data_IF_193867601448
#
_entry.id   IF_193867601448
#
_cell.length_a   1.000
_cell.length_b   1.000
_cell.length_c   1.000
_cell.angle_alpha   90.00
_cell.angle_beta   90.00
_cell.angle_gamma   90.00
#
_symmetry.space_group_name_H-M   'P 1'
#
loop_
_entity.id
_entity.type
_entity.pdbx_description
1 polymer ?
#
# COMPACT_ATOMS: atom_id res chain seq x y z
N UNK A 1 -14.98 0.11 -20.59
CA UNK A 1 -13.54 1.02 -19.84
C UNK A 1 -14.36 1.58 -18.62
N UNK A 2 -13.36 1.67 -17.79
CA UNK A 2 -13.68 1.88 -16.07
C UNK A 2 -12.45 2.98 -15.97
N UNK A 3 -12.96 4.19 -14.96
CA UNK A 3 -12.11 4.86 -14.24
C UNK A 3 -12.49 4.88 -13.03
N UNK A 4 -11.86 5.81 -12.15
CA UNK A 4 -12.58 6.13 -11.31
C UNK A 4 -13.89 6.47 -10.70
N UNK A 5 -14.25 7.76 -11.47
CA UNK A 5 -15.73 8.03 -11.56
C UNK A 5 -16.05 7.73 -12.79
N UNK A 6 -17.29 7.64 -13.32
CA UNK A 6 -17.86 7.29 -14.64
C UNK A 6 -18.26 8.46 -15.30
N UNK A 7 -17.65 9.44 -14.71
CA UNK A 7 -17.55 10.88 -15.97
C UNK A 7 -16.17 10.95 -16.53
N UNK A 8 -15.01 9.96 -16.21
CA UNK A 8 -13.81 10.00 -16.74
C UNK A 8 -14.19 9.02 -18.20
N UNK A 9 -14.66 7.58 -17.35
CA UNK A 9 -14.54 6.64 -18.55
C UNK A 9 -15.93 7.35 -19.67
N UNK A 10 -16.54 8.47 -19.54
CA UNK A 10 -17.93 8.38 -20.65
C UNK A 10 -17.07 9.62 -21.57
N UNK A 11 -16.00 10.01 -20.71
CA UNK A 11 -15.44 10.90 -21.83
C UNK A 11 -14.15 10.37 -22.82
N UNK A 12 -13.79 9.41 -22.23
CA UNK A 12 -12.88 8.42 -22.83
C UNK A 12 -13.88 8.00 -24.11
N UNK A 13 -15.21 7.09 -23.83
CA UNK A 13 -16.46 6.81 -24.31
C UNK A 13 -16.62 7.72 -25.72
N UNK A 14 -16.82 9.16 -25.17
CA UNK A 14 -17.17 10.54 -26.61
C UNK A 14 -15.98 10.09 -27.30
N UNK A 15 -14.84 10.30 -26.88
CA UNK A 15 -13.35 10.33 -27.46
C UNK A 15 -13.22 9.12 -28.91
N UNK A 16 -13.36 8.27 -28.42
CA UNK A 16 -13.68 6.76 -29.05
C UNK A 16 -14.67 7.38 -30.11
N UNK A 17 -15.99 8.05 -29.63
CA UNK A 17 -17.29 7.68 -30.24
C UNK A 17 -17.01 8.74 -31.70
N UNK A 18 -16.13 9.81 -31.51
CA UNK A 18 -15.93 11.14 -31.87
C UNK A 18 -14.87 10.48 -33.39
N UNK A 19 -14.23 9.71 -33.25
CA UNK A 19 -13.50 8.92 -34.07
C UNK A 19 -13.54 8.09 -34.73
N UNK A 20 -15.09 7.12 -34.31
CA UNK A 20 -15.87 6.41 -35.37
C UNK A 20 -16.38 7.35 -35.96
N UNK A 21 -17.17 8.74 -35.93
CA UNK A 21 -18.03 9.28 -36.62
C UNK A 21 -17.06 9.79 -37.94
N UNK A 22 -15.59 10.59 -37.42
CA UNK A 22 -15.20 11.47 -38.14
C UNK A 22 -13.69 11.12 -38.97
N UNK A 23 -12.98 9.89 -38.18
CA UNK A 23 -11.67 9.61 -38.02
C UNK A 23 -11.53 8.63 -39.65
N UNK A 24 -11.32 9.83 -40.83
CA UNK A 24 -10.70 9.10 -41.87
C UNK A 24 -9.96 7.67 -42.22
N UNK A 25 -8.95 7.41 -41.16
CA UNK A 25 -8.31 6.94 -41.34
C UNK A 25 -9.20 5.35 -40.35
N UNK A 26 -9.53 5.42 -39.91
CA UNK A 26 -10.64 4.51 -39.17
C UNK A 26 -11.80 4.18 -40.27
N UNK A 27 -11.94 5.11 -40.61
CA UNK A 27 -12.99 4.46 -41.62
C UNK A 27 -12.44 3.85 -42.81
N UNK A 28 -10.92 4.12 -43.64
CA UNK A 28 -10.28 3.38 -44.77
C UNK A 28 -10.40 1.86 -43.77
N UNK A 29 -9.94 1.97 -42.80
CA UNK A 29 -9.30 0.48 -42.56
C UNK A 29 -10.28 -0.21 -42.11
N UNK A 30 -11.02 0.07 -41.46
CA UNK A 30 -11.98 -0.84 -40.40
C UNK A 30 -13.66 -0.41 -41.22
N UNK A 31 -14.03 0.00 -41.83
CA UNK A 31 -14.83 0.74 -42.48
C UNK A 31 -15.47 1.19 -41.70
N UNK A 32 -17.02 1.44 -41.79
CA UNK A 32 -18.04 2.38 -40.94
C UNK A 32 -18.39 2.10 -40.04
N UNK A 33 -17.57 2.45 -38.49
CA UNK A 33 -17.86 2.29 -37.40
C UNK A 33 -18.83 3.16 -36.91
N UNK A 34 -19.63 4.00 -37.35
CA UNK A 34 -20.74 4.79 -36.73
C UNK A 34 -22.19 3.91 -36.37
N UNK A 35 -22.40 3.57 -35.27
CA UNK A 35 -23.20 2.61 -35.02
C UNK A 35 -24.45 3.43 -35.21
N UNK A 36 -24.78 4.51 -34.58
CA UNK A 36 -25.39 6.35 -35.01
C UNK A 36 -26.01 6.04 -36.34
N UNK A 37 -25.59 6.08 -37.49
CA UNK A 37 -25.93 5.97 -38.71
C UNK A 37 -26.85 5.12 -39.40
N UNK A 38 -26.58 3.96 -38.54
CA UNK A 38 -27.69 2.61 -39.06
C UNK A 38 -28.00 2.25 -37.87
N UNK A 39 -28.96 3.62 -37.11
CA UNK A 39 -29.69 3.40 -35.69
C UNK A 39 -29.52 2.37 -34.72
N UNK A 40 -28.27 1.83 -34.42
CA UNK A 40 -27.77 1.34 -33.40
C UNK A 40 -27.55 2.57 -32.31
N UNK A 41 -27.44 1.62 -30.56
CA UNK A 41 -26.75 2.37 -30.03
C UNK A 41 -25.77 2.89 -29.91
N UNK A 42 -26.14 4.81 -29.48
CA UNK A 42 -25.18 5.73 -29.76
C UNK A 42 -24.71 6.62 -28.57
N UNK A 43 -24.64 6.50 -27.39
CA UNK A 43 -24.80 7.07 -26.43
C UNK A 43 -23.23 7.70 -25.95
N UNK A 44 -23.32 8.76 -24.78
CA UNK A 44 -22.03 9.24 -24.38
C UNK A 44 -21.26 8.06 -23.49
N UNK A 45 -22.04 7.13 -22.94
CA UNK A 45 -21.38 5.97 -22.46
C UNK A 45 -21.48 4.97 -22.33
N UNK A 46 -22.42 4.69 -24.03
CA UNK A 46 -22.68 3.13 -24.55
C UNK A 46 -22.95 3.37 -26.30
N UNK A 47 -22.39 2.85 -26.53
CA UNK A 47 -22.23 2.70 -28.43
C UNK A 47 -21.75 1.24 -28.38
N UNK A 48 -22.52 1.41 -29.44
CA UNK A 48 -22.48 -0.08 -30.32
C UNK A 48 -22.31 0.05 -32.11
N UNK A 49 -21.23 -0.59 -32.38
CA UNK A 49 -20.80 0.04 -33.67
C UNK A 49 -21.83 -1.28 -34.94
N UNK A 50 -21.78 -0.70 -35.96
CA UNK A 50 -22.51 -1.18 -36.84
C UNK A 50 -22.73 -3.20 -36.84
N UNK A 51 -21.28 -3.76 -36.44
CA UNK A 51 -20.90 -4.72 -36.98
C UNK A 51 -20.98 -5.67 -35.48
N UNK A 52 -21.56 -4.44 -34.02
CA UNK A 52 -22.45 -5.34 -32.84
C UNK A 52 -21.49 -5.56 -32.02
N UNK A 53 -20.15 -4.94 -31.92
CA UNK A 53 -19.24 -4.36 -31.02
C UNK A 53 -19.68 -3.52 -30.17
N UNK A 54 -19.73 -3.84 -28.53
CA UNK A 54 -20.16 -2.56 -27.81
C UNK A 54 -19.34 -1.81 -26.70
N UNK A 55 -19.07 -0.90 -26.79
CA UNK A 55 -18.37 0.18 -25.38
C UNK A 55 -18.89 0.55 -24.82
N UNK A 56 -18.96 0.13 -23.31
CA UNK A 56 -19.67 0.98 -22.19
C UNK A 56 -18.36 1.75 -21.27
N UNK A 57 -18.75 2.69 -20.86
CA UNK A 57 -18.22 3.47 -19.68
C UNK A 57 -18.81 2.77 -18.26
N UNK A 58 -17.83 2.54 -17.26
CA UNK A 58 -18.13 2.54 -16.17
C UNK A 58 -16.98 3.19 -15.04
N UNK A 59 -18.11 3.39 -13.89
CA UNK A 59 -16.69 3.56 -12.78
C UNK A 59 -16.38 2.51 -12.05
N UNK A 60 -15.31 2.85 -11.22
CA UNK A 60 -15.03 2.04 -10.12
C UNK A 60 -15.71 1.75 -9.53
N UNK A 61 -15.98 0.06 -8.82
CA UNK A 61 -17.12 -0.47 -7.91
C UNK A 61 -18.33 -0.59 -7.94
N UNK A 62 -18.61 0.03 -9.84
CA UNK A 62 -19.57 -0.10 -9.94
C UNK A 62 -20.06 -1.67 -10.09
N UNK A 63 -21.22 -2.28 -10.51
CA UNK A 63 -21.96 -3.02 -11.36
C UNK A 63 -21.42 -3.57 -12.11
N UNK A 64 -20.48 -4.89 -12.81
CA UNK A 64 -20.34 -4.93 -14.36
C UNK A 64 -21.41 -6.21 -14.44
N UNK A 65 -21.68 -6.95 -13.78
CA UNK A 65 -22.72 -8.33 -14.33
C UNK A 65 -24.00 -7.77 -14.22
N UNK A 66 -25.11 -8.20 -14.64
CA UNK A 66 -26.40 -7.90 -14.66
C UNK A 66 -27.24 -7.44 -15.83
N UNK A 67 -26.46 -6.80 -16.47
CA UNK A 67 -26.76 -5.60 -17.54
C UNK A 67 -26.36 -6.56 -19.10
N UNK A 68 -25.47 -7.75 -18.92
CA UNK A 68 -25.51 -8.19 -19.87
C UNK A 68 -27.03 -8.72 -20.66
N UNK A 69 -26.83 -7.82 -21.86
CA UNK A 69 -28.29 -8.92 -22.75
C UNK A 69 -27.70 -9.77 -23.06
N UNK A 70 -28.32 -11.04 -22.99
CA UNK A 70 -28.36 -12.52 -23.27
C UNK A 70 -26.74 -12.84 -23.31
N UNK A 71 -26.34 -12.86 -21.60
CA UNK A 71 -25.62 -13.81 -20.90
C UNK A 71 -23.78 -13.48 -22.28
N UNK A 72 -23.51 -12.39 -22.58
CA UNK A 72 -22.54 -11.97 -23.22
C UNK A 72 -21.35 -11.34 -21.94
N UNK A 73 -20.21 -11.73 -21.67
CA UNK A 73 -19.48 -11.50 -21.07
C UNK A 73 -18.57 -10.64 -21.66
N UNK A 74 -18.01 -9.89 -21.15
CA UNK A 74 -16.61 -8.93 -21.92
C UNK A 74 -15.73 -9.42 -22.60
N UNK A 75 -15.28 -9.17 -23.97
CA UNK A 75 -14.24 -9.62 -24.16
C UNK A 75 -12.87 -8.79 -23.91
N UNK A 76 -12.81 -7.56 -23.37
CA UNK A 76 -11.86 -6.52 -23.02
C UNK A 76 -12.37 -5.91 -21.68
N UNK A 77 -11.65 -5.08 -20.83
CA UNK A 77 -11.91 -4.45 -19.86
C UNK A 77 -10.64 -3.89 -19.80
N UNK A 78 -10.37 -2.46 -19.73
CA UNK A 78 -9.57 -1.56 -19.96
C UNK A 78 -10.28 -0.67 -18.36
N UNK A 79 -8.90 -0.74 -17.35
CA UNK A 79 -9.25 0.15 -15.97
C UNK A 79 -8.06 1.20 -16.16
N UNK A 80 -8.43 2.21 -16.58
CA UNK A 80 -7.95 3.45 -16.42
C UNK A 80 -8.21 4.23 -15.16
N UNK A 81 -7.25 4.96 -14.80
CA UNK A 81 -6.90 5.67 -13.35
C UNK A 81 -8.13 5.44 -12.54
N UNK A 82 -8.03 3.78 -12.33
CA UNK A 82 -9.16 3.03 -11.63
C UNK A 82 -9.09 3.67 -9.80
N UNK A 83 -7.58 3.51 -9.62
CA UNK A 83 -7.19 3.92 -8.53
C UNK A 83 -7.41 5.38 -7.80
N UNK A 84 -7.54 6.33 -6.62
CA UNK A 84 -7.18 7.62 -6.82
C UNK A 84 -6.65 7.67 -4.61
N UNK A 85 -6.12 8.87 -4.60
CA UNK A 85 -5.99 8.89 -3.15
C UNK A 85 -7.16 8.55 -2.01
N UNK A 86 -8.12 9.09 -3.12
CA UNK A 86 -9.71 8.60 -1.96
C UNK A 86 -10.39 7.50 -1.86
N UNK A 87 -10.27 6.74 -2.86
CA UNK A 87 -10.81 4.81 -3.24
C UNK A 87 -9.42 3.92 -2.52
N UNK A 88 -8.18 4.82 -2.18
CA UNK A 88 -7.23 3.89 -1.71
C UNK A 88 -6.95 4.58 -0.26
N UNK A 89 -7.02 5.36 0.48
CA UNK A 89 -6.75 6.34 1.12
C UNK A 89 -6.90 5.56 3.13
N UNK A 90 -7.93 4.40 2.81
CA UNK A 90 -7.86 3.19 4.18
C UNK A 90 -7.80 2.04 3.43
N UNK A 91 -7.14 1.14 4.02
CA UNK A 91 -7.24 -0.09 4.53
C UNK A 91 -8.23 -0.76 3.87
N UNK A 92 -9.50 -0.85 4.34
CA UNK A 92 -10.44 -0.99 4.19
C UNK A 92 -11.11 -0.50 2.64
N UNK A 93 -10.95 0.65 2.29
CA UNK A 93 -10.85 1.27 0.83
C UNK A 93 -10.36 0.30 -0.07
N UNK A 94 -8.95 -0.22 0.31
CA UNK A 94 -8.30 -0.48 -0.78
C UNK A 94 -8.84 -2.73 -0.73
N UNK A 95 -8.76 -3.04 0.41
CA UNK A 95 -9.40 -4.33 0.31
C UNK A 95 -10.68 -4.35 -0.29
N UNK A 96 -12.21 -3.56 -0.25
CA UNK A 96 -13.00 -3.71 -1.17
C UNK A 96 -12.65 -3.59 -2.96
N UNK A 97 -11.56 -2.46 -2.58
CA UNK A 97 -11.53 -2.27 -4.33
C UNK A 97 -10.72 -3.74 -4.93
N UNK A 98 -9.65 -4.11 -4.32
CA UNK A 98 -9.40 -5.70 -4.33
C UNK A 98 -10.14 -6.60 -4.43
N UNK A 99 -11.21 -6.79 -3.61
CA UNK A 99 -12.16 -7.18 -3.90
C UNK A 99 -13.18 -7.45 -4.97
N UNK A 100 -13.57 -6.02 -5.72
CA UNK A 100 -14.16 -5.54 -6.42
C UNK A 100 -13.95 -6.27 -7.67
N UNK A 101 -12.44 -5.89 -7.72
CA UNK A 101 -11.56 -6.51 -9.30
C UNK A 101 -11.70 -8.01 -9.26
N UNK A 102 -11.43 -8.56 -8.01
CA UNK A 102 -10.79 -10.00 -7.90
C UNK A 102 -12.27 -10.40 -8.32
N UNK A 103 -13.49 -10.13 -7.11
CA UNK A 103 -14.74 -10.93 -7.54
C UNK A 103 -15.96 -10.59 -8.51
N UNK A 104 -15.73 -9.29 -9.03
CA UNK A 104 -16.64 -8.99 -9.99
C UNK A 104 -15.92 -8.54 -11.24
N UNK A 105 -14.74 -7.84 -11.60
CA UNK A 105 -13.82 -7.97 -12.98
C UNK A 105 -13.25 -8.79 -13.60
N UNK A 106 -12.61 -9.77 -12.63
CA UNK A 106 -12.07 -10.90 -13.38
C UNK A 106 -13.45 -11.59 -13.86
N UNK A 107 -14.01 -12.34 -13.07
CA UNK A 107 -15.25 -13.04 -13.62
C UNK A 107 -16.23 -12.69 -14.77
N UNK A 108 -16.16 -11.26 -14.82
CA UNK A 108 -16.99 -10.48 -15.92
C UNK A 108 -16.32 -10.75 -17.49
N UNK A 109 -14.96 -11.24 -17.11
CA UNK A 109 -14.21 -11.73 -18.81
C UNK A 109 -14.92 -13.29 -19.24
N UNK A 110 -14.82 -13.23 -20.61
CA UNK A 110 -15.04 -13.80 -21.43
C UNK A 110 -13.69 -15.30 -21.18
N UNK A 111 -14.47 -16.38 -20.93
CA UNK A 111 -13.25 -17.10 -20.57
C UNK A 111 -13.25 -19.03 -21.44
N UNK A 112 -14.00 -18.37 -22.68
CA UNK A 112 -14.33 -19.53 -23.71
C UNK A 112 -12.79 -19.90 -24.35
N UNK A 113 -12.22 -21.10 -24.27
CA UNK A 113 -11.34 -21.58 -24.76
C UNK A 113 -10.60 -21.03 -26.06
N UNK A 114 -9.33 -20.11 -26.48
CA UNK A 114 -8.96 -20.03 -27.69
C UNK A 114 -10.41 -18.43 -27.91
N UNK A 115 -11.01 -17.93 -27.44
CA UNK A 115 -11.47 -16.60 -27.03
C UNK A 115 -11.68 -15.88 -25.59
N UNK A 116 -10.26 -16.17 -25.28
CA UNK A 116 -10.30 -15.51 -23.73
C UNK A 116 -10.59 -14.04 -23.81
N UNK A 117 -10.96 -13.42 -22.87
CA UNK A 117 -10.63 -12.21 -22.20
C UNK A 117 -9.63 -11.51 -21.88
N UNK A 118 -9.48 -9.74 -22.30
CA UNK A 118 -8.00 -9.71 -21.82
C UNK A 118 -8.20 -8.48 -20.91
N UNK A 119 -7.44 -8.51 -20.09
CA UNK A 119 -7.93 -6.70 -18.99
C UNK A 119 -6.03 -5.91 -19.29
N UNK A 120 -6.80 -4.80 -19.71
CA UNK A 120 -5.59 -3.78 -19.65
C UNK A 120 -5.81 -2.99 -18.35
N UNK A 121 -4.90 -3.00 -17.30
CA UNK A 121 -4.52 -2.05 -15.81
C UNK A 121 -3.31 -0.62 -16.40
N UNK A 122 -4.38 0.47 -16.39
CA UNK A 122 -3.56 1.59 -16.82
C UNK A 122 -3.31 2.61 -15.54
N UNK A 123 -2.39 3.43 -14.65
CA UNK A 123 -2.39 4.29 -13.92
C UNK A 123 -1.51 5.10 -13.17
N UNK A 124 -1.41 5.90 -12.47
CA UNK A 124 -0.60 6.26 -11.65
C UNK A 124 -0.59 5.69 -10.06
N UNK A 125 0.65 4.95 -9.45
CA UNK A 125 0.57 4.43 -7.69
C UNK A 125 0.32 5.61 -6.99
N UNK A 126 -0.37 5.32 -6.63
CA UNK A 126 -1.13 6.09 -5.39
C UNK A 126 -0.99 6.14 -4.13
N UNK A 127 -0.75 4.43 -3.83
CA UNK A 127 -0.44 4.17 -2.76
C UNK A 127 0.76 3.15 -2.45
N UNK A 128 1.42 2.86 -1.73
CA UNK A 128 2.48 1.78 -1.00
C UNK A 128 1.95 0.51 -1.43
N UNK A 129 0.39 0.33 -1.00
CA UNK A 129 -0.50 -1.07 -0.84
C UNK A 129 -1.70 -0.92 -1.68
N UNK A 130 -1.48 -0.16 -2.68
CA UNK A 130 -2.74 0.27 -4.16
C UNK A 130 -2.53 -1.45 -4.43
N UNK A 131 -3.74 -1.58 -5.11
CA UNK A 131 -3.50 -2.69 -6.22
C UNK A 131 -2.36 -2.67 -7.69
N UNK A 132 -2.51 -1.42 -7.84
CA UNK A 132 -1.11 -1.77 -8.81
C UNK A 132 0.06 -1.62 -8.34
N UNK A 133 0.25 -1.18 -7.29
CA UNK A 133 1.73 -1.33 -6.71
C UNK A 133 2.03 -2.99 -6.20
N UNK A 134 0.63 -3.47 -5.56
CA UNK A 134 1.01 -4.88 -5.64
C UNK A 134 1.47 -5.38 -6.57
N UNK A 135 0.24 -5.60 -7.56
CA UNK A 135 1.25 -6.04 -9.23
C UNK A 135 2.79 -5.60 -9.46
N UNK A 136 3.12 -4.49 -9.20
CA UNK A 136 4.71 -4.16 -9.51
C UNK A 136 5.19 -5.06 -8.71
N UNK A 137 5.02 -5.33 -7.10
CA UNK A 137 5.75 -5.70 -6.02
C UNK A 137 5.74 -7.34 -6.75
N UNK A 138 4.22 -8.30 -6.63
CA UNK A 138 4.36 -9.24 -7.49
C UNK A 138 5.00 -9.86 -8.44
N UNK A 139 5.19 -8.94 -9.15
CA UNK A 139 6.14 -9.41 -10.55
C UNK A 139 7.81 -9.15 -10.27
N UNK A 140 7.70 -8.16 -9.57
CA UNK A 140 9.72 -8.01 -9.24
C UNK A 140 10.03 -9.28 -8.17
N UNK A 141 9.01 -9.54 -7.47
CA UNK A 141 9.07 -11.03 -6.79
C UNK A 141 9.48 -12.45 -7.43
N UNK A 142 8.43 -12.31 -7.99
CA UNK A 142 8.43 -13.28 -9.37
C UNK A 142 9.35 -13.84 -10.18
N UNK A 143 9.98 -12.13 -10.92
CA UNK A 143 11.31 -12.04 -11.67
C UNK A 143 12.73 -12.47 -10.74
N UNK A 144 12.84 -11.89 -9.39
CA UNK A 144 13.62 -12.21 -8.82
C UNK A 144 13.74 -13.43 -8.46
N UNK A 145 12.80 -14.38 -8.46
CA UNK A 145 12.71 -15.82 -7.56
C UNK A 145 12.40 -16.93 -8.77
N UNK A 146 12.59 -16.52 -10.28
CA UNK A 146 12.54 -16.82 -11.75
C UNK A 146 11.34 -17.78 -11.72
N UNK A 147 10.27 -16.99 -11.17
CA UNK A 147 8.58 -17.26 -11.44
C UNK A 147 7.85 -17.09 -12.14
N UNK A 148 7.25 -17.53 -12.93
CA UNK A 148 6.08 -17.19 -13.90
C UNK A 148 5.02 -15.79 -13.23
N UNK A 149 4.66 -15.27 -13.47
CA UNK A 149 3.71 -14.10 -13.28
C UNK A 149 2.36 -13.70 -14.23
N UNK A 150 1.00 -13.71 -14.13
CA UNK A 150 -0.17 -13.76 -14.53
C UNK A 150 -0.22 -12.46 -15.25
N UNK A 151 0.62 -11.18 -15.26
CA UNK A 151 0.80 -10.14 -15.79
C UNK A 151 1.92 -9.87 -16.83
N UNK A 152 1.84 -9.14 -17.83
CA UNK A 152 3.09 -8.30 -18.36
C UNK A 152 3.08 -7.14 -17.89
N UNK A 153 4.23 -6.60 -17.37
CA UNK A 153 4.47 -5.19 -16.21
C UNK A 153 5.28 -4.14 -17.53
N UNK A 154 4.72 -3.06 -17.66
CA UNK A 154 5.12 -2.02 -18.53
C UNK A 154 5.14 -0.92 -17.34
N UNK A 155 6.70 -0.29 -17.09
CA UNK A 155 6.77 0.30 -15.15
C UNK A 155 7.45 1.66 -16.24
N UNK A 156 7.22 2.68 -15.97
CA UNK A 156 8.00 3.87 -16.19
C UNK A 156 7.84 5.29 -15.55
N UNK A 157 9.41 5.74 -15.27
CA UNK A 157 9.43 6.91 -14.74
C UNK A 157 9.26 8.33 -15.55
N UNK A 158 8.98 9.50 -15.00
CA UNK A 158 9.55 10.66 -15.69
C UNK A 158 11.13 10.47 -16.16
N UNK A 159 11.47 10.28 -15.33
CA UNK A 159 13.09 10.26 -14.97
C UNK A 159 13.74 8.83 -14.73
N UNK A 160 14.67 8.00 -15.89
CA UNK A 160 15.20 7.07 -15.81
C UNK A 160 16.79 7.39 -16.04
N UNK A 161 17.37 7.04 -14.81
CA UNK A 161 18.90 7.26 -15.17
C UNK A 161 19.57 8.43 -15.38
N UNK A 162 18.58 9.21 -14.57
CA UNK A 162 18.88 10.95 -14.74
C UNK A 162 18.86 11.13 -16.52
N UNK A 163 17.93 10.53 -16.96
CA UNK A 163 17.18 10.80 -18.33
C UNK A 163 15.79 11.13 -18.33
N UNK A 164 15.22 12.26 -19.08
CA UNK A 164 13.55 12.42 -19.35
C UNK A 164 13.13 11.30 -20.27
N UNK A 165 11.98 10.67 -19.96
CA UNK A 165 11.59 9.57 -20.09
C UNK A 165 11.01 10.44 -21.85
N UNK A 166 10.64 11.10 -22.35
CA UNK A 166 10.23 12.32 -22.90
C UNK A 166 10.57 13.54 -23.25
N UNK A 167 11.62 13.45 -23.69
CA UNK A 167 12.79 14.26 -23.78
C UNK A 167 11.93 15.37 -24.79
N UNK A 168 11.29 15.77 -25.81
CA UNK A 168 10.38 16.58 -26.35
C UNK A 168 9.64 17.33 -25.52
N UNK A 169 8.67 16.62 -24.77
CA UNK A 169 7.38 17.16 -24.42
C UNK A 169 7.41 17.36 -22.94
N UNK A 170 8.75 16.48 -22.22
CA UNK A 170 9.06 16.60 -21.05
C UNK A 170 10.54 17.17 -21.08
N UNK A 171 11.22 18.07 -20.75
CA UNK A 171 12.30 17.50 -21.26
C UNK A 171 13.29 17.89 -19.36
N UNK A 172 14.31 17.63 -18.75
CA UNK A 172 14.57 17.41 -18.17
C UNK A 172 14.60 18.54 -16.77
N UNK A 173 14.88 19.85 -18.00
CA UNK A 173 14.81 21.83 -16.81
C UNK A 173 13.40 21.59 -16.90
N UNK A 174 12.56 20.96 -17.79
CA UNK A 174 10.89 21.36 -17.11
C UNK A 174 10.27 20.37 -16.05
N UNK A 175 10.82 18.66 -16.41
CA UNK A 175 10.81 18.34 -14.71
C UNK A 175 11.51 18.73 -13.53
N UNK A 176 12.36 19.03 -13.60
CA UNK A 176 13.41 19.78 -11.84
C UNK A 176 12.57 21.17 -11.54
N UNK A 177 12.07 21.72 -12.61
CA UNK A 177 11.47 23.19 -12.77
C UNK A 177 10.12 22.35 -11.84
N UNK A 178 8.92 21.54 -12.44
CA UNK A 178 7.64 21.34 -11.91
C UNK A 178 8.66 20.93 -10.42
N UNK A 179 9.42 19.85 -10.01
CA UNK A 179 9.99 19.15 -8.94
C UNK A 179 10.11 20.19 -8.00
N UNK A 180 10.58 21.88 -8.29
CA UNK A 180 10.85 22.91 -7.02
C UNK A 180 9.72 23.41 -7.19
N UNK A 181 8.74 23.53 -8.45
CA UNK A 181 7.19 23.77 -8.16
C UNK A 181 6.29 23.19 -6.58
N UNK A 182 6.40 21.85 -6.98
CA UNK A 182 5.95 20.60 -6.14
C UNK A 182 6.62 21.05 -4.10
N UNK A 183 8.12 21.22 -4.24
CA UNK A 183 8.67 21.36 -2.98
C UNK A 183 8.14 22.71 -2.44
N UNK A 184 8.07 23.58 -3.87
CA UNK A 184 7.80 25.30 -2.56
C UNK A 184 6.46 25.07 -2.10
N UNK A 185 5.53 24.58 -2.49
CA UNK A 185 4.15 23.99 -2.03
C UNK A 185 3.95 23.06 -1.21
N UNK A 186 5.47 22.69 -0.80
CA UNK A 186 5.29 21.74 0.73
C UNK A 186 4.84 20.53 0.05
N UNK A 187 4.50 20.04 -1.15
CA UNK A 187 4.08 18.70 -2.01
C UNK A 187 5.33 17.99 -2.43
N UNK A 188 6.39 17.63 -1.80
CA UNK A 188 7.25 16.52 -2.21
C UNK A 188 7.19 15.49 -2.57
N UNK A 189 5.99 15.02 -2.14
CA UNK A 189 6.01 13.52 -2.06
C UNK A 189 4.62 13.46 -3.41
N UNK A 190 4.08 14.09 -3.81
CA UNK A 190 3.40 14.32 -4.91
C UNK A 190 4.09 14.15 -6.34
N UNK A 191 5.27 15.15 -6.58
CA UNK A 191 5.78 15.08 -8.09
C UNK A 191 6.64 13.53 -7.53
N UNK A 192 7.23 12.99 -6.67
CA UNK A 192 7.36 11.20 -6.34
C UNK A 192 6.23 10.85 -7.25
N UNK A 193 4.89 10.86 -6.67
CA UNK A 193 3.91 9.92 -6.78
C UNK A 193 3.58 10.44 -8.50
N UNK A 194 3.27 11.23 -8.98
CA UNK A 194 2.64 11.98 -9.88
C UNK A 194 3.85 11.19 -11.27
N UNK A 195 4.94 11.89 -10.95
CA UNK A 195 6.01 12.05 -11.79
C UNK A 195 7.11 10.65 -12.24
N UNK A 196 7.06 9.85 -10.69
CA UNK A 196 8.25 8.85 -10.47
C UNK A 196 7.36 7.30 -10.17
N UNK A 197 6.14 7.56 -10.20
CA UNK A 197 5.52 5.94 -9.95
C UNK A 197 5.68 5.80 -8.71
N UNK A 198 6.09 6.45 -7.29
CA UNK A 198 6.62 6.37 -6.02
C UNK A 198 5.89 7.18 -5.01
N UNK A 199 4.70 5.97 -4.85
CA UNK A 199 4.00 6.31 -3.66
C UNK A 199 4.32 6.11 -2.40
N UNK A 200 5.70 6.51 -1.79
CA UNK A 200 5.74 6.43 -0.59
C UNK A 200 4.76 7.27 0.40
N UNK A 201 4.18 6.81 1.24
CA UNK A 201 3.54 7.27 2.16
C UNK A 201 4.52 8.48 2.75
N UNK A 202 3.38 9.89 2.99
CA UNK A 202 4.24 10.38 3.82
C UNK A 202 4.51 10.43 5.24
N UNK A 203 4.23 9.34 5.77
CA UNK A 203 4.87 9.12 6.71
C UNK A 203 6.07 8.40 6.59
N UNK A 204 6.72 7.73 5.38
CA UNK A 204 7.82 7.08 4.81
C UNK A 204 8.81 7.94 4.76
N UNK A 205 8.22 9.37 4.02
CA UNK A 205 9.01 10.20 3.27
C UNK A 205 9.76 11.03 4.38
N UNK A 206 9.15 10.91 5.67
CA UNK A 206 9.23 11.15 6.82
C UNK A 206 10.83 10.47 7.55
N UNK A 207 10.53 9.11 6.81
CA UNK A 207 12.30 8.61 7.55
C UNK A 207 12.18 8.18 6.22
N UNK A 208 14.00 8.56 5.86
CA UNK A 208 14.75 8.87 4.62
C UNK A 208 15.33 6.80 4.85
N UNK A 209 14.89 6.08 3.97
CA UNK A 209 14.98 4.20 4.27
C UNK A 209 16.37 4.06 3.57
N UNK A 210 17.16 5.05 3.35
CA UNK A 210 18.55 5.11 2.70
C UNK A 210 19.47 4.98 4.13
N UNK A 211 18.73 5.56 5.34
CA UNK A 211 19.79 6.11 6.42
C UNK A 211 19.52 5.03 7.41
N UNK A 212 18.67 4.08 7.20
CA UNK A 212 18.11 2.97 7.77
C UNK A 212 19.38 1.76 7.91
N UNK A 213 20.15 1.89 8.64
CA UNK A 213 21.15 0.72 8.96
C UNK A 213 21.22 -1.32 9.51
N UNK A 214 21.42 -1.82 8.65
CA UNK A 214 20.84 -3.21 8.43
C UNK A 214 23.05 -3.36 9.65
N UNK A 215 22.50 -4.38 10.69
CA UNK A 215 23.74 -5.02 11.56
C UNK A 215 23.21 -6.60 11.95
N UNK A 216 24.53 -7.41 11.89
CA UNK A 216 24.24 -8.56 11.99
C UNK A 216 24.72 -9.37 13.49
N UNK A 217 24.73 -8.06 14.68
CA UNK A 217 24.87 -9.15 15.63
C UNK A 217 24.20 -9.82 16.22
N UNK A 218 24.05 -10.38 17.10
CA UNK A 218 23.50 -11.76 17.60
C UNK A 218 23.22 -10.77 19.19
N UNK A 219 21.89 -11.33 19.27
CA UNK A 219 21.55 -10.58 21.20
C UNK A 219 22.27 -11.64 21.91
N UNK A 220 22.60 -11.34 23.10
CA UNK A 220 23.38 -12.11 24.37
C UNK A 220 23.07 -11.14 25.45
N UNK A 221 23.01 -12.32 26.64
CA UNK A 221 22.90 -12.12 27.65
C UNK A 221 24.08 -12.27 28.88
N UNK A 222 25.02 -11.52 29.55
CA UNK A 222 25.90 -12.03 30.50
C UNK A 222 25.94 -10.96 31.55
N UNK A 223 26.01 -11.86 32.87
CA UNK A 223 25.94 -11.46 33.98
C UNK A 223 24.52 -10.40 34.34
N UNK A 224 23.43 -10.46 33.79
CA UNK A 224 22.20 -9.87 33.39
C UNK A 224 22.74 -8.70 33.10
N UNK A 225 23.43 -8.55 31.90
CA UNK A 225 23.63 -7.38 31.24
C UNK A 225 22.87 -7.67 29.70
N UNK A 226 22.72 -6.94 28.68
CA UNK A 226 22.30 -7.31 27.27
C UNK A 226 23.42 -6.54 26.34
N UNK A 227 23.64 -7.53 25.50
CA UNK A 227 24.75 -6.95 24.78
C UNK A 227 23.97 -7.10 23.24
N UNK A 228 24.65 -6.74 22.11
CA UNK A 228 24.71 -6.93 21.21
C UNK A 228 25.97 -7.39 20.73
N UNK A 229 26.13 -8.62 19.72
CA UNK A 229 27.41 -9.03 19.93
C UNK A 229 28.13 -9.69 18.45
N UNK A 230 29.25 -8.97 17.67
CA UNK A 230 29.59 -9.53 16.33
C UNK A 230 30.82 -10.13 16.74
N UNK A 231 31.50 -10.98 15.68
CA UNK A 231 32.99 -11.60 15.75
C UNK A 231 33.78 -10.81 16.86
N UNK A 232 33.73 -9.19 16.65
CA UNK A 232 34.44 -8.64 16.69
C UNK A 232 34.51 -7.43 18.06
N UNK A 233 33.26 -7.53 18.79
CA UNK A 233 32.72 -5.93 19.72
C UNK A 233 31.40 -7.07 19.95
N UNK A 234 31.61 -6.22 21.19
CA UNK A 234 30.12 -6.48 22.16
C UNK A 234 29.59 -5.19 22.63
N UNK A 235 28.67 -4.95 22.01
CA UNK A 235 27.82 -3.03 22.35
C UNK A 235 27.17 -3.34 23.44
N UNK A 236 26.89 -3.02 24.99
CA UNK A 236 26.15 -3.02 25.61
C UNK A 236 24.85 -2.04 25.46
N UNK A 237 23.77 -2.81 25.65
CA UNK A 237 22.69 -2.50 25.44
C UNK A 237 21.30 -2.89 26.93
N UNK A 238 20.61 -1.72 26.76
CA UNK A 238 19.13 -1.37 27.76
C UNK A 238 18.04 -1.72 26.24
N UNK A 239 17.62 -2.88 27.44
CA UNK A 239 15.91 -3.45 26.72
C UNK A 239 15.07 -2.38 26.57
N UNK A 240 14.23 -2.33 25.81
CA UNK A 240 12.78 -1.33 25.81
C UNK A 240 12.08 -2.23 25.07
N UNK A 241 10.64 -2.78 25.46
CA UNK A 241 9.56 -3.11 24.66
C UNK A 241 8.64 -2.38 24.80
N UNK A 242 7.89 -2.26 22.98
CA UNK A 242 6.65 -1.48 23.04
C UNK A 242 5.52 -1.97 22.81
N UNK A 243 4.35 -2.05 22.92
CA UNK A 243 3.41 -2.48 22.33
C UNK A 243 1.98 -1.15 22.08
N UNK A 244 1.64 -1.46 20.61
CA UNK A 244 0.52 -0.89 20.01
C UNK A 244 -0.55 -1.78 19.93
N UNK A 245 -1.87 -1.61 20.34
CA UNK A 245 -2.91 -2.09 20.68
C UNK A 245 -4.03 -2.30 19.83
N UNK A 246 -4.61 -2.93 19.30
CA UNK A 246 -5.88 -2.81 18.28
C UNK A 246 -6.91 -2.80 19.10
N UNK A 247 -8.23 -1.67 18.71
CA UNK A 247 -8.72 -1.67 20.01
C UNK A 247 -10.04 -2.82 19.98
N UNK A 248 -9.57 -3.56 18.95
CA UNK A 248 -10.49 -4.79 18.66
C UNK A 248 -9.49 -5.63 18.16
N UNK A 249 -10.02 -7.07 18.26
CA UNK A 249 -9.55 -8.40 17.73
C UNK A 249 -10.55 -9.05 16.81
N UNK A 250 -11.06 -8.15 15.36
CA UNK A 250 -11.19 -8.41 14.53
C UNK A 250 -10.56 -8.72 13.23
N UNK A 251 -11.65 -9.49 12.07
CA UNK A 251 -11.17 -9.53 10.58
C UNK A 251 -10.56 -7.76 10.28
N UNK A 252 -11.65 -6.80 10.94
CA UNK A 252 -11.13 -5.52 9.82
C UNK A 252 -10.53 -5.12 10.98
N UNK A 253 -10.14 -4.83 12.12
CA UNK A 253 -9.34 -4.22 13.11
C UNK A 253 -7.61 -4.30 12.35
N UNK A 254 -7.24 -3.29 13.17
CA UNK A 254 -5.56 -2.90 12.89
C UNK A 254 -5.08 -4.05 13.40
N UNK A 255 -3.65 -4.47 13.02
CA UNK A 255 -2.29 -5.18 13.68
C UNK A 255 -2.33 -4.44 14.93
N UNK A 256 -2.43 -5.51 15.53
CA UNK A 256 -1.14 -5.43 17.54
C UNK A 256 0.05 -5.33 17.02
N UNK A 257 0.76 -4.82 17.97
CA UNK A 257 2.15 -4.43 17.26
C UNK A 257 3.25 -4.79 18.85
N UNK A 258 3.94 -5.70 18.86
CA UNK A 258 5.36 -5.81 19.88
C UNK A 258 6.45 -5.30 19.34
N UNK A 259 7.14 -4.24 19.43
CA UNK A 259 8.68 -3.95 18.88
C UNK A 259 9.55 -4.04 20.09
N UNK A 260 10.71 -4.78 19.92
CA UNK A 260 11.33 -5.40 20.73
C UNK A 260 12.91 -4.21 20.50
N UNK A 261 13.31 -3.22 21.25
CA UNK A 261 14.41 -2.41 21.06
C UNK A 261 15.51 -2.50 21.92
N UNK A 262 16.77 -2.33 21.38
CA UNK A 262 17.91 -2.45 22.47
C UNK A 262 18.17 -0.77 21.78
N UNK A 263 19.22 -0.10 23.24
CA UNK A 263 19.68 1.38 23.34
C UNK A 263 21.04 1.22 23.98
N UNK A 264 22.03 1.39 23.10
CA UNK A 264 23.51 1.84 23.34
C UNK A 264 23.16 3.34 24.52
N UNK A 265 24.56 3.07 24.87
CA UNK A 265 25.28 4.54 25.78
C UNK A 265 25.63 5.59 24.69
N UNK A 266 25.39 5.17 23.63
CA UNK A 266 25.36 6.62 22.29
C UNK A 266 24.16 6.52 21.75
N UNK A 267 22.82 5.91 22.09
CA UNK A 267 21.36 6.47 22.05
C UNK A 267 21.10 6.04 20.67
N UNK A 268 21.98 4.99 19.96
CA UNK A 268 22.05 4.46 19.26
C UNK A 268 20.62 3.02 19.55
N UNK A 269 19.53 2.98 18.35
CA UNK A 269 18.40 2.19 18.48
C UNK A 269 18.68 0.88 17.70
N UNK A 270 18.38 -0.15 17.90
CA UNK A 270 18.54 -1.45 17.45
C UNK A 270 17.01 -1.90 17.47
N UNK A 271 16.17 -2.39 16.15
CA UNK A 271 15.51 -3.28 16.60
C UNK A 271 15.68 -4.82 16.32
N UNK A 272 15.46 -5.36 17.66
CA UNK A 272 15.99 -6.62 18.08
C UNK A 272 15.23 -7.45 17.49
N UNK A 273 13.45 -7.54 17.52
CA UNK A 273 12.63 -8.19 16.99
C UNK A 273 10.96 -7.18 17.19
N UNK A 274 10.63 -7.94 16.00
CA UNK A 274 9.17 -7.51 16.24
C UNK A 274 7.79 -8.69 16.05
N UNK A 275 7.05 -8.35 16.45
CA UNK A 275 5.60 -9.25 16.37
C UNK A 275 4.66 -8.49 15.91
N UNK A 276 3.74 -8.76 14.51
CA UNK A 276 2.40 -7.98 14.34
C UNK A 276 1.70 -8.69 13.29
N UNK A 277 0.47 -9.10 14.69
CA UNK A 277 -0.80 -10.18 14.25
C UNK A 277 -2.29 -9.48 14.91
N UNK A 278 -3.19 -10.08 13.95
CA UNK A 278 -4.26 -9.91 14.92
C UNK A 278 -4.67 -11.03 15.16
N UNK A 279 -4.73 -11.24 17.06
CA UNK A 279 -4.95 -11.94 18.13
C UNK A 279 -5.86 -11.80 19.07
N UNK A 280 -6.50 -12.57 19.99
CA UNK A 280 -7.41 -12.32 21.03
C UNK A 280 -5.99 -11.41 21.88
N UNK A 281 -6.86 -10.70 22.63
CA UNK A 281 -6.69 -9.43 23.81
C UNK A 281 -5.48 -10.88 25.06
N UNK A 282 -6.05 -11.85 25.43
CA UNK A 282 -5.56 -13.13 26.47
C UNK A 282 -4.00 -13.54 25.55
N UNK A 283 -3.83 -13.86 23.95
CA UNK A 283 -3.17 -14.66 23.43
C UNK A 283 -1.49 -13.34 22.97
N UNK A 284 -2.36 -12.12 23.05
CA UNK A 284 -1.06 -11.00 22.87
C UNK A 284 -0.82 -10.79 24.34
N UNK A 285 -1.44 -10.91 25.31
CA UNK A 285 -0.98 -11.12 26.78
C UNK A 285 0.70 -11.73 27.10
N UNK A 286 -0.10 -13.11 26.84
CA UNK A 286 1.06 -13.90 26.89
C UNK A 286 2.36 -13.63 26.24
N UNK A 287 2.09 -13.24 24.59
CA UNK A 287 2.82 -13.11 23.71
C UNK A 287 4.15 -12.08 24.10
N UNK A 288 3.23 -10.93 25.02
CA UNK A 288 3.91 -9.54 25.42
C UNK A 288 4.96 -10.08 26.48
N UNK A 289 4.48 -11.22 27.20
CA UNK A 289 5.49 -11.68 28.84
C UNK A 289 6.13 -12.98 27.80
N UNK A 290 6.04 -13.30 26.92
CA UNK A 290 7.48 -14.21 25.90
C UNK A 290 8.28 -13.61 25.62
N UNK A 291 7.94 -12.85 24.85
CA UNK A 291 9.04 -11.49 23.97
C UNK A 291 9.81 -10.77 25.06
N UNK A 292 9.14 -10.18 26.61
CA UNK A 292 10.02 -9.46 27.89
C UNK A 292 10.90 -10.82 28.73
N UNK A 293 10.61 -12.17 28.19
CA UNK A 293 11.20 -13.36 28.92
C UNK A 293 12.55 -13.30 27.87
N UNK A 294 12.31 -13.57 26.53
CA UNK A 294 13.19 -13.86 25.74
C UNK A 294 14.38 -12.78 25.77
N UNK A 295 13.70 -11.58 26.43
CA UNK A 295 14.90 -10.32 26.07
C UNK A 295 15.21 -9.93 27.57
N UNK A 296 14.87 -10.64 28.58
CA UNK A 296 15.55 -10.43 29.85
C UNK A 296 16.64 -10.28 30.19
N UNK A 297 17.51 -8.96 30.66
CA UNK A 297 16.65 -7.87 31.81
C UNK A 297 16.10 -7.08 30.86
N UNK A 298 14.69 -6.69 30.81
CA UNK A 298 13.90 -5.96 30.09
C UNK A 298 14.09 -4.34 31.34
N UNK A 299 14.20 -3.52 30.94
CA UNK A 299 13.96 -2.04 31.51
C UNK A 299 12.52 -1.65 31.56
N UNK A 300 11.45 -1.85 30.43
CA UNK A 300 9.84 -1.12 30.43
C UNK A 300 9.82 -1.75 29.44
N UNK A 301 8.52 -2.33 29.69
CA UNK A 301 7.37 -2.64 28.85
C UNK A 301 6.08 -1.68 28.61
N UNK A 302 6.45 -0.86 27.34
CA UNK A 302 5.50 0.10 27.34
C UNK A 302 4.35 -0.27 26.74
N UNK A 303 2.79 -0.11 27.19
CA UNK A 303 1.87 -0.79 26.45
C UNK A 303 1.01 0.68 26.26
N UNK A 304 0.55 0.87 25.09
CA UNK A 304 -0.35 2.06 24.36
C UNK A 304 -1.75 1.96 25.33
N UNK A 305 -2.33 2.30 26.32
CA UNK A 305 -3.27 2.08 26.80
C UNK A 305 -4.41 2.81 26.33
N UNK A 306 -5.69 2.75 25.56
CA UNK A 306 -6.83 3.81 25.99
C UNK A 306 -7.93 2.23 26.09
N UNK A 307 -8.82 2.47 27.12
CA UNK A 307 -10.13 2.10 27.43
C UNK A 307 -10.05 0.69 27.60
N UNK A 308 -10.40 -0.17 26.64
CA UNK A 308 -10.10 -1.39 26.65
C UNK A 308 -9.16 -1.87 26.72
N UNK A 309 -7.40 -1.19 26.39
CA UNK A 309 -6.37 -1.73 26.56
C UNK A 309 -5.68 -1.60 27.98
N UNK A 310 -6.38 -0.92 28.54
CA UNK A 310 -5.80 -1.64 30.27
C UNK A 310 -6.44 -2.77 30.76
N UNK A 311 -6.87 -3.87 29.79
CA UNK A 311 -7.62 -4.90 30.39
C UNK A 311 -6.09 -5.80 30.17
N UNK A 312 -5.82 -5.84 28.72
CA UNK A 312 -4.14 -6.33 28.47
C UNK A 312 -3.16 -6.02 29.15
N UNK A 313 -2.91 -4.72 29.73
CA UNK A 313 -2.21 -4.67 31.15
C UNK A 313 -2.14 -5.03 32.11
N UNK A 314 -3.53 -5.59 32.28
CA UNK A 314 -3.44 -5.95 33.53
C UNK A 314 -3.45 -7.35 33.35
N UNK A 315 -3.87 -8.00 32.41
CA UNK A 315 -3.77 -9.51 31.79
C UNK A 315 -1.87 -9.93 31.83
N UNK A 316 -1.03 -8.79 31.33
CA UNK A 316 -0.28 -9.13 31.11
C UNK A 316 0.81 -9.22 33.09
N UNK A 317 0.21 -8.25 33.55
CA UNK A 317 0.90 -8.03 34.79
C UNK A 317 0.49 -9.53 35.56
N UNK A 318 -0.38 -9.89 35.74
CA UNK A 318 -1.03 -11.34 36.28
C UNK A 318 -0.10 -12.90 35.82
N UNK A 319 0.10 -12.65 34.22
CA UNK A 319 0.64 -13.25 33.84
C UNK A 319 1.95 -13.30 34.09
N UNK A 320 2.79 -12.04 33.92
CA UNK A 320 4.56 -12.02 34.47
C UNK A 320 4.38 -11.73 36.25
N UNK A 321 3.48 -12.08 37.03
CA UNK A 321 3.89 -12.33 38.64
C UNK A 321 4.57 -13.70 39.02
N UNK A 322 4.28 -14.34 38.20
CA UNK A 322 4.68 -15.81 38.76
C UNK A 322 6.09 -16.14 38.31
N UNK A 323 6.51 -14.87 36.89
CA UNK A 323 7.94 -15.26 36.43
C UNK A 323 9.69 -14.63 37.43
N UNK A 324 10.51 -15.16 38.25
CA UNK A 324 11.46 -14.60 38.55
C UNK A 324 12.24 -13.83 38.01
N UNK A 325 12.03 -14.50 36.28
CA UNK A 325 13.64 -13.52 35.60
C UNK A 325 12.94 -12.06 34.94
N UNK A 326 11.65 -12.05 35.48
CA UNK A 326 10.71 -10.30 35.08
C UNK A 326 11.18 -9.40 36.19
N UNK A 327 11.37 -8.13 36.34
CA UNK A 327 11.49 -7.41 37.19
C UNK A 327 9.81 -6.75 37.52
N UNK A 328 9.66 -6.76 38.84
CA UNK A 328 8.41 -6.18 39.23
C UNK A 328 7.97 -4.87 38.79
N UNK A 329 6.84 -4.61 38.26
CA UNK A 329 6.73 -3.28 37.76
C UNK A 329 7.05 -2.38 36.24
N UNK A 330 7.61 -3.84 35.30
CA UNK A 330 8.10 -3.08 34.39
C UNK A 330 6.89 -2.78 33.11
N UNK A 331 5.61 -3.63 33.35
CA UNK A 331 5.15 -3.41 32.61
C UNK A 331 4.13 -1.95 32.70
N UNK A 332 4.09 -0.96 31.72
CA UNK A 332 3.43 0.62 32.17
C UNK A 332 2.33 0.46 31.10
N UNK A 333 1.28 1.28 31.83
CA UNK A 333 0.85 1.78 30.41
C UNK A 333 0.89 3.28 29.96
N UNK A 334 0.55 3.69 28.90
CA UNK A 334 1.12 4.78 27.84
C UNK A 334 0.04 5.09 27.61
N UNK A 335 -0.34 6.28 27.97
CA UNK A 335 -1.62 7.22 27.38
C UNK A 335 -1.05 8.34 25.98
N UNK A 336 -2.03 8.22 24.76
CA UNK A 336 -1.44 8.83 23.70
C UNK A 336 -1.43 10.44 24.30
N UNK A 337 -0.85 11.07 23.61
CA UNK A 337 -0.92 12.89 23.98
C UNK A 337 -2.17 13.07 23.37
N UNK A 338 -3.39 14.01 24.01
CA UNK A 338 -4.56 14.61 23.89
C UNK A 338 -4.45 15.62 22.35
N UNK A 339 -5.10 15.00 21.47
CA UNK A 339 -5.12 15.89 20.31
C UNK A 339 -4.10 16.21 19.43
N UNK A 340 -3.60 15.30 19.30
CA UNK A 340 -2.43 14.97 18.04
C UNK A 340 -2.50 13.58 17.67
N UNK A 341 -2.51 13.64 16.21
CA UNK A 341 -2.61 12.31 15.51
C UNK A 341 -1.10 11.77 15.32
N UNK A 342 -1.83 10.64 15.26
CA UNK A 342 -0.49 9.44 14.95
C UNK A 342 0.40 9.59 14.88
N UNK A 343 -0.11 10.09 13.46
CA UNK A 343 1.40 10.38 12.30
C UNK A 343 2.14 11.43 12.68
N UNK A 344 1.73 12.53 13.27
CA UNK A 344 2.63 13.45 13.63
C UNK A 344 3.30 13.84 15.17
N UNK A 345 2.68 12.40 15.66
CA UNK A 345 3.64 12.25 16.82
C UNK A 345 4.93 11.12 16.18
N UNK A 346 4.92 10.59 15.37
CA UNK A 346 5.68 9.76 14.98
C UNK A 346 6.86 10.83 14.46
N UNK A 347 6.35 11.54 13.35
CA UNK A 347 7.25 12.29 12.55
C UNK A 347 7.99 13.24 13.25
N UNK A 348 7.04 13.50 14.43
CA UNK A 348 7.91 14.53 15.67
C UNK A 348 8.81 13.82 16.36
N UNK A 349 8.99 12.43 16.66
CA UNK A 349 9.45 11.74 17.56
C UNK A 349 10.59 10.76 16.90
N UNK A 350 10.22 10.61 15.54
CA UNK A 350 11.30 9.59 15.45
C UNK A 350 11.97 10.32 13.77
N UNK A 351 11.68 11.49 13.26
CA UNK A 351 12.04 12.14 12.34
C UNK A 351 13.30 12.77 12.28
N UNK A 352 13.77 13.49 13.43
CA UNK A 352 14.66 13.58 14.07
C UNK A 352 15.96 12.46 14.04
N UNK A 353 15.27 11.34 14.58
CA UNK A 353 16.49 10.13 15.10
C UNK A 353 16.76 9.15 13.52
N UNK A 354 16.20 9.26 12.51
CA UNK A 354 16.35 8.46 11.38
C UNK A 354 16.99 9.39 10.36
N UNK A 355 16.73 10.62 10.74
CA UNK A 355 17.36 11.37 9.82
C UNK A 355 18.91 12.39 10.19
N UNK A 356 19.02 11.94 11.36
CA UNK A 356 20.58 11.98 11.78
C UNK A 356 21.31 11.44 11.46
#
# INVERSE_FOLDING_TARGET
>A
WVSEEQGQSVDHVKYIRHHFEENEIIRYYFGNMDGGSVGKRWTEKDIVTPKGDRIIAKGSAQRLRGRAEVGVRYTGIILDDFESELNTKTPDRRAELKKWIVSTVFPSLEETPGNEGWIWLTGTIVHYDAFLQNIVDGYNDAMNHNRSYPWDLTFHRAIEDGKPLWKDQFPLSKLENKRREFIEAGLVNKFAQEYMNDARDSASAAFKVDRIQYYNHRFEVRNKFCYLVDNNEAIPINVYIGVDLAATATKTSDYQVIMVMGIDANKNRYILEYFREKIPAFDMAEEIVKMARKYSPVRRVSIETVAAQEMVRDMTSRISVADKRLMPGIFKGVKPPYGIKKEDRLETTLGPIVNS
#
